data_IF_546956370853
#
_entry.id   IF_546956370853
#
_cell.length_a   1.000
_cell.length_b   1.000
_cell.length_c   1.000
_cell.angle_alpha   90.00
_cell.angle_beta   90.00
_cell.angle_gamma   90.00
#
_symmetry.space_group_name_H-M   'P 1'
#
loop_
_entity.id
_entity.type
_entity.pdbx_description
1 polymer ?
#
# COMPACT_ATOMS: atom_id res chain seq x y z
N UNK A 1 6.10 -2.20 3.82
CA UNK A 1 4.74 -1.02 3.40
C UNK A 1 3.91 -2.05 2.74
N UNK A 2 3.96 -2.98 1.82
CA UNK A 2 2.72 -3.82 1.14
C UNK A 2 2.21 -4.50 2.35
N UNK A 3 2.87 -4.89 3.55
CA UNK A 3 2.41 -6.19 4.55
C UNK A 3 1.35 -5.12 4.94
N UNK A 4 1.26 -3.82 5.37
CA UNK A 4 0.47 -2.66 6.03
C UNK A 4 -0.73 -2.78 5.07
N UNK A 5 -0.62 -2.32 4.24
CA UNK A 5 -1.62 -1.96 2.66
C UNK A 5 -2.53 -3.36 2.44
N UNK A 6 -2.21 -4.84 2.76
CA UNK A 6 -2.59 -5.92 2.46
C UNK A 6 -3.54 -5.93 4.04
N UNK A 7 -3.00 -5.57 5.22
CA UNK A 7 -3.58 -5.63 6.55
C UNK A 7 -4.99 -4.95 6.71
N UNK A 8 -4.33 -3.79 5.67
CA UNK A 8 -5.89 -3.07 5.92
C UNK A 8 -6.85 -3.19 4.98
N UNK A 9 -6.61 -3.75 3.84
CA UNK A 9 -7.12 -3.83 2.84
C UNK A 9 -8.40 -5.52 3.45
N UNK A 10 -7.22 -6.43 3.80
CA UNK A 10 -8.17 -7.60 4.80
C UNK A 10 -8.73 -7.66 5.52
N UNK A 11 -8.41 -6.22 6.36
CA UNK A 11 -9.68 -5.89 7.28
C UNK A 11 -11.00 -5.20 6.80
N UNK A 12 -10.53 -4.60 6.08
CA UNK A 12 -11.97 -3.84 5.32
C UNK A 12 -12.89 -4.92 4.38
N UNK A 13 -11.95 -5.72 4.28
CA UNK A 13 -13.04 -6.64 3.29
C UNK A 13 -13.09 -7.78 4.51
N UNK A 14 -13.15 -7.86 5.43
CA UNK A 14 -13.68 -8.50 6.76
C UNK A 14 -14.56 -8.03 6.89
N UNK A 15 -14.72 -6.82 7.28
CA UNK A 15 -16.00 -5.57 7.84
C UNK A 15 -17.05 -5.25 6.80
N UNK A 16 -16.49 -5.29 5.11
CA UNK A 16 -17.47 -5.71 4.10
C UNK A 16 -18.60 -6.74 4.58
N UNK A 17 -17.72 -7.63 4.17
CA UNK A 17 -18.62 -9.17 3.97
C UNK A 17 -18.99 -9.89 5.52
N UNK A 18 -18.68 -9.53 6.45
CA UNK A 18 -19.35 -9.69 7.35
C UNK A 18 -20.73 -9.11 7.39
N UNK A 19 -20.98 -7.97 6.93
CA UNK A 19 -22.52 -7.12 6.77
C UNK A 19 -23.56 -7.77 5.89
N UNK A 20 -22.80 -8.41 4.69
CA UNK A 20 -23.42 -9.77 3.96
C UNK A 20 -23.75 -11.13 4.42
N UNK A 21 -23.47 -11.15 5.54
CA UNK A 21 -23.45 -12.64 6.41
C UNK A 21 -22.84 -13.81 6.42
N UNK A 22 -21.81 -13.35 5.44
CA UNK A 22 -20.77 -14.45 4.83
C UNK A 22 -19.56 -14.19 6.44
N UNK A 23 -20.03 -15.27 7.31
CA UNK A 23 -18.94 -14.85 8.83
C UNK A 23 -17.56 -15.82 8.30
N UNK A 24 -17.48 -16.96 7.17
CA UNK A 24 -16.88 -17.79 7.01
C UNK A 24 -15.05 -16.77 6.02
N UNK A 25 -16.01 -15.87 4.94
CA UNK A 25 -14.92 -15.26 4.53
C UNK A 25 -14.74 -13.92 5.48
N UNK A 26 -15.21 -13.74 6.34
CA UNK A 26 -14.71 -12.40 6.70
C UNK A 26 -13.66 -13.25 8.34
N UNK A 27 -13.99 -14.16 8.52
CA UNK A 27 -12.97 -15.05 9.31
C UNK A 27 -11.71 -15.16 8.86
N UNK A 28 -11.92 -15.93 7.27
CA UNK A 28 -10.62 -15.46 6.55
C UNK A 28 -9.49 -14.44 6.36
N UNK A 29 -10.95 -13.83 5.96
CA UNK A 29 -9.62 -11.97 6.09
C UNK A 29 -8.96 -11.61 7.27
N UNK A 30 -10.18 -11.84 8.37
CA UNK A 30 -9.60 -11.42 9.68
C UNK A 30 -8.30 -12.14 9.81
N UNK A 31 -8.18 -13.75 9.55
CA UNK A 31 -6.84 -14.30 9.86
C UNK A 31 -5.50 -13.57 9.12
N UNK A 32 -5.94 -13.65 7.70
CA UNK A 32 -4.71 -13.25 7.19
C UNK A 32 -4.51 -11.86 7.13
N UNK A 33 -5.05 -10.91 7.80
CA UNK A 33 -4.74 -9.31 8.21
C UNK A 33 -3.94 -9.82 9.45
N UNK A 34 -4.17 -11.11 9.95
CA UNK A 34 -3.43 -10.88 11.39
C UNK A 34 -1.82 -11.41 11.07
N UNK A 35 -1.78 -12.19 10.13
CA UNK A 35 -0.49 -12.89 9.34
C UNK A 35 0.23 -11.45 8.87
N UNK A 36 -0.71 -10.29 8.37
CA UNK A 36 0.26 -9.42 7.41
C UNK A 36 0.46 -8.32 8.55
N UNK A 37 -0.13 -8.52 9.68
CA UNK A 37 0.51 -7.54 10.96
C UNK A 37 1.42 -8.09 11.34
N UNK A 38 1.65 -9.25 11.17
CA UNK A 38 3.20 -10.21 12.09
C UNK A 38 4.44 -9.85 10.98
N UNK A 39 4.35 -10.18 9.66
CA UNK A 39 4.80 -9.71 8.98
C UNK A 39 5.04 -8.25 8.48
N UNK A 40 4.78 -7.42 9.11
CA UNK A 40 5.05 -5.95 8.91
C UNK A 40 5.63 -5.54 10.24
N UNK A 41 5.49 -6.30 11.19
CA UNK A 41 6.34 -5.92 12.32
C UNK A 41 7.59 -6.83 11.99
N UNK A 42 7.93 -7.86 11.34
CA UNK A 42 9.25 -8.31 11.19
C UNK A 42 9.83 -7.87 10.30
N UNK A 43 9.21 -7.12 9.11
CA UNK A 43 10.22 -6.48 8.28
C UNK A 43 10.50 -4.72 8.86
N UNK A 44 9.57 -4.58 9.18
CA UNK A 44 9.75 -2.98 9.86
C UNK A 44 10.80 -3.22 11.08
N UNK A 45 11.22 -4.59 11.68
CA UNK A 45 12.21 -4.49 12.79
C UNK A 45 13.83 -5.08 11.55
N UNK A 46 13.85 -5.66 10.52
CA UNK A 46 14.67 -5.58 9.76
C UNK A 46 15.12 -4.56 8.94
N UNK A 47 14.10 -3.54 8.60
CA UNK A 47 14.45 -2.06 8.17
C UNK A 47 15.37 -1.72 8.91
N UNK A 48 15.08 -1.09 10.19
CA UNK A 48 15.36 -0.51 11.55
C UNK A 48 17.23 -1.41 11.46
N UNK A 49 17.02 -2.31 11.74
CA UNK A 49 18.27 -2.78 11.79
C UNK A 49 19.59 -2.36 10.48
N UNK A 50 18.88 -2.62 9.39
CA UNK A 50 19.61 -1.86 8.34
C UNK A 50 19.98 -0.76 8.46
N UNK A 51 18.78 0.30 8.99
CA UNK A 51 19.01 1.46 9.49
C UNK A 51 20.36 1.68 10.24
N UNK A 52 20.59 0.70 11.29
CA UNK A 52 21.95 1.26 12.29
C UNK A 52 23.13 0.73 11.42
N UNK A 53 23.29 -0.74 10.46
CA UNK A 53 24.22 -0.79 9.76
C UNK A 53 24.92 0.01 8.90
N UNK A 54 23.68 0.38 8.17
CA UNK A 54 24.17 1.17 6.87
C UNK A 54 23.08 2.17 6.63
N UNK A 55 23.04 3.74 7.34
CA UNK A 55 21.67 4.69 7.07
C UNK A 55 21.63 5.19 5.56
N UNK A 56 23.34 5.31 5.14
CA UNK A 56 22.71 5.94 3.67
C UNK A 56 22.60 4.77 2.41
N UNK A 57 22.95 3.66 2.77
CA UNK A 57 22.68 2.60 1.14
C UNK A 57 21.12 2.59 2.14
N UNK A 58 20.27 2.09 2.60
CA UNK A 58 18.62 1.87 3.02
C UNK A 58 18.07 3.24 3.02
N UNK A 59 18.65 3.93 3.03
CA UNK A 59 17.59 5.57 2.67
C UNK A 59 17.36 5.90 1.04
N UNK A 60 18.93 5.08 0.75
CA UNK A 60 18.87 5.76 -0.63
C UNK A 60 17.69 4.48 -1.39
N UNK A 61 18.13 2.95 -0.87
CA UNK A 61 16.91 1.86 -1.04
C UNK A 61 15.66 2.33 -1.18
N UNK A 62 15.19 2.82 0.47
CA UNK A 62 13.99 3.41 0.56
C UNK A 62 13.41 4.44 -0.58
N UNK A 63 14.23 5.50 -0.91
CA UNK A 63 14.14 6.52 -1.74
C UNK A 63 13.51 5.89 -2.88
N UNK A 64 14.18 4.76 -3.30
CA UNK A 64 14.09 4.04 -4.97
C UNK A 64 12.98 3.47 -5.14
N UNK A 65 12.69 2.55 -4.01
CA UNK A 65 11.43 1.76 -4.26
C UNK A 65 9.87 2.69 -3.78
N UNK A 66 10.44 3.95 -3.36
CA UNK A 66 8.96 5.15 -3.06
C UNK A 66 9.27 5.85 -5.01
N UNK A 67 10.12 6.04 -5.09
CA UNK A 67 9.95 5.96 -6.87
C UNK A 67 9.75 4.98 -7.92
N UNK A 68 9.76 4.30 -7.44
CA UNK A 68 9.32 3.05 -8.20
C UNK A 68 7.97 2.64 -7.97
N UNK A 69 7.04 3.48 -6.90
CA UNK A 69 5.54 2.83 -6.37
C UNK A 69 5.95 1.70 -6.16
N UNK A 70 5.52 1.58 -4.65
CA UNK A 70 4.57 0.39 -4.45
C UNK A 70 3.67 -0.40 -4.44
N UNK A 71 3.27 -1.24 -5.62
CA UNK A 71 2.50 -1.69 -6.16
C UNK A 71 1.61 -3.26 -5.28
N UNK A 72 0.53 -3.09 -5.59
CA UNK A 72 -0.38 -4.48 -4.38
C UNK A 72 -0.49 -5.85 -5.39
N UNK A 73 0.01 -6.61 -4.68
CA UNK A 73 -0.05 -8.28 -5.82
C UNK A 73 -0.43 -7.95 -6.70
N UNK A 74 -2.11 -7.93 -6.62
CA UNK A 74 -3.07 -7.66 -7.78
C UNK A 74 -2.95 -7.54 -8.99
N UNK A 75 -1.91 -6.08 -9.11
CA UNK A 75 -0.99 -5.40 -10.04
C UNK A 75 -0.50 -6.22 -10.90
N UNK A 76 -0.18 -7.42 -11.28
CA UNK A 76 0.01 -8.82 -11.50
C UNK A 76 -0.71 -9.63 -12.26
N UNK A 77 -1.99 -9.20 -11.78
CA UNK A 77 -3.14 -10.24 -12.67
C UNK A 77 -3.15 -10.14 -14.08
N UNK A 78 -4.10 -10.85 -14.74
CA UNK A 78 -4.27 -10.60 -15.69
C UNK A 78 -5.51 -11.57 -16.29
N UNK A 79 -6.18 -10.89 -17.43
CA UNK A 79 -7.61 -11.23 -17.80
C UNK A 79 -7.28 -11.61 -19.34
N UNK A 80 -7.56 -12.56 -19.72
CA UNK A 80 -7.64 -13.09 -21.66
C UNK A 80 -8.52 -11.86 -22.34
N UNK A 81 -8.08 -11.98 -22.99
CA UNK A 81 -8.35 -10.28 -23.76
C UNK A 81 -8.60 -9.52 -23.74
N UNK A 82 -7.89 -8.96 -22.29
CA UNK A 82 -7.62 -7.16 -21.69
C UNK A 82 -6.22 -6.81 -22.33
N UNK A 83 -6.51 -5.84 -21.63
CA UNK A 83 -4.60 -4.96 -22.00
C UNK A 83 -4.43 -5.13 -20.73
N UNK A 84 -2.88 -5.30 -20.67
CA UNK A 84 -1.95 -5.34 -19.68
C UNK A 84 -2.23 -3.84 -19.00
N UNK A 85 -3.00 -4.58 -17.80
CA UNK A 85 -2.81 -3.11 -16.57
C UNK A 85 -4.08 -3.27 -16.43
N UNK A 86 -5.04 -3.13 -18.11
CA UNK A 86 -6.34 -2.67 -17.75
C UNK A 86 -7.45 -3.85 -16.27
N UNK A 87 -6.73 -4.58 -15.88
CA UNK A 87 -7.65 -5.36 -14.50
C UNK A 87 -7.31 -4.20 -13.88
N UNK A 88 -5.92 -4.05 -13.51
CA UNK A 88 -5.65 -3.57 -12.56
C UNK A 88 -6.24 -2.24 -12.28
N UNK A 89 -6.02 -1.39 -12.91
CA UNK A 89 -7.00 -0.36 -13.14
C UNK A 89 -8.51 -0.10 -12.74
N UNK A 90 -9.09 -1.33 -13.18
CA UNK A 90 -10.32 -1.37 -12.56
C UNK A 90 -10.53 -1.77 -11.14
N UNK A 91 -9.53 -2.73 -11.11
CA UNK A 91 -9.39 -3.68 -9.35
C UNK A 91 -9.33 -2.24 -8.97
N UNK A 92 -8.50 -1.59 -8.75
CA UNK A 92 -7.95 -0.42 -8.14
C UNK A 92 -9.29 0.92 -8.07
N UNK A 93 -10.05 0.87 -9.16
CA UNK A 93 -10.87 2.03 -8.78
C UNK A 93 -11.98 1.01 -7.83
N UNK A 94 -12.02 -0.09 -7.97
CA UNK A 94 -13.35 -0.30 -7.25
C UNK A 94 -12.73 -0.84 -5.62
N UNK A 95 -11.03 -0.90 -5.53
CA UNK A 95 -11.07 -0.56 -3.95
C UNK A 95 -10.94 0.99 -3.56
N UNK A 96 -11.21 1.66 -4.41
CA UNK A 96 -11.09 2.90 -3.91
C UNK A 96 -12.36 3.66 -3.23
N UNK A 97 -13.64 3.07 -4.81
CA UNK A 97 -14.53 3.11 -4.23
C UNK A 97 -15.11 2.73 -3.30
N UNK A 98 -14.46 1.39 -2.94
CA UNK A 98 -15.03 0.54 -1.67
C UNK A 98 -14.67 0.97 -0.62
N UNK A 99 -13.47 1.78 -0.59
CA UNK A 99 -13.04 2.32 0.06
C UNK A 99 -12.18 0.87 1.12
N UNK A 100 -11.65 -0.27 -0.18
CA UNK A 100 -11.08 -1.42 0.98
C UNK A 100 -9.77 -0.86 1.06
N UNK A 101 -9.35 -0.26 -0.13
CA UNK A 101 -8.01 0.70 -0.02
C UNK A 101 -7.54 1.86 -0.82
N UNK A 102 -7.19 2.80 -0.23
CA UNK A 102 -7.31 4.40 -0.80
C UNK A 102 -6.30 5.17 -1.20
N UNK A 103 -6.15 5.94 -1.96
CA UNK A 103 -4.71 6.70 -1.85
C UNK A 103 -4.22 7.42 -0.71
N UNK A 104 -5.19 7.65 0.09
CA UNK A 104 -4.92 8.23 1.71
C UNK A 104 -4.49 7.45 2.47
N UNK A 105 -4.87 5.75 2.13
CA UNK A 105 -4.10 4.96 3.35
C UNK A 105 -2.65 4.64 2.57
N UNK A 106 -2.20 4.41 1.31
CA UNK A 106 -0.86 4.87 1.01
C UNK A 106 0.16 5.82 1.73
N UNK A 107 -0.72 7.13 1.59
CA UNK A 107 -0.09 8.25 2.27
C UNK A 107 0.16 8.33 3.75
N UNK A 108 -0.81 7.91 4.62
CA UNK A 108 -0.61 7.62 6.03
C UNK A 108 0.48 6.19 6.00
N UNK A 109 0.27 5.16 5.53
CA UNK A 109 1.22 4.09 5.66
C UNK A 109 2.76 4.53 5.69
N UNK A 110 3.00 5.31 4.33
CA UNK A 110 4.24 6.19 3.95
C UNK A 110 4.37 6.86 5.11
N UNK A 111 3.58 7.79 5.77
CA UNK A 111 3.61 8.41 6.94
C UNK A 111 4.18 8.06 8.45
N UNK A 112 3.00 6.71 8.61
CA UNK A 112 4.24 6.28 9.73
C UNK A 112 5.17 5.53 9.50
N UNK A 113 5.64 4.94 8.56
CA UNK A 113 6.98 4.32 8.06
C UNK A 113 7.93 5.20 8.55
N UNK A 114 8.03 6.48 7.97
CA UNK A 114 9.16 7.71 8.28
C UNK A 114 8.90 8.13 9.96
N UNK A 115 8.00 8.13 10.69
CA UNK A 115 7.74 8.20 11.77
C UNK A 115 8.07 7.09 12.59
N UNK A 116 7.85 5.87 12.44
CA UNK A 116 8.65 4.17 13.01
C UNK A 116 9.63 4.45 13.26
N UNK A 117 10.16 5.05 11.98
CA UNK A 117 12.27 4.38 11.71
C UNK A 117 12.69 5.74 12.10
N UNK A 118 12.23 6.89 12.43
CA UNK A 118 13.15 8.24 12.93
C UNK A 118 13.57 8.74 11.92
N UNK A 119 12.82 8.73 10.89
CA UNK A 119 14.01 8.77 9.45
C UNK A 119 14.70 10.52 9.51
N UNK A 120 13.48 11.51 9.98
CA UNK A 120 13.60 12.64 10.44
C UNK A 120 15.20 12.91 11.44
N UNK A 121 15.17 11.71 11.95
CA UNK A 121 16.48 11.51 12.92
C UNK A 121 17.73 11.04 12.77
N UNK A 122 17.93 10.26 11.63
CA UNK A 122 18.87 9.54 10.82
C UNK A 122 19.60 10.31 11.05
N UNK A 123 21.11 10.08 11.17
CA UNK A 123 22.44 11.13 11.02
C UNK A 123 23.04 10.00 10.49
N UNK A 124 24.63 10.24 9.94
CA UNK A 124 25.63 10.21 9.92
C UNK A 124 25.52 9.59 8.20
N UNK A 125 24.89 10.28 7.50
CA UNK A 125 24.26 9.96 5.65
C UNK A 125 25.09 10.70 5.33
N UNK A 126 25.42 10.08 3.90
CA UNK A 126 26.25 10.69 3.11
C UNK A 126 25.16 11.52 2.32
N UNK A 127 25.70 12.27 1.22
CA UNK A 127 25.13 12.89 0.38
C UNK A 127 23.97 12.81 -0.31
N UNK A 128 24.14 11.34 -0.96
CA UNK A 128 23.23 10.96 -1.34
C UNK A 128 21.85 10.24 -0.19
N UNK A 129 22.40 9.97 0.50
CA UNK A 129 21.60 9.55 1.75
C UNK A 129 20.93 10.71 2.13
N UNK A 130 21.40 12.17 2.25
CA UNK A 130 21.14 13.22 2.48
C UNK A 130 19.44 13.55 1.67
N UNK A 131 20.09 13.85 -0.04
CA UNK A 131 19.20 13.78 -0.43
C UNK A 131 17.93 12.87 -0.69
N UNK A 132 18.15 11.72 -0.66
CA UNK A 132 17.15 10.84 -0.45
C UNK A 132 16.15 10.69 1.13
N UNK A 133 16.88 11.29 1.72
CA UNK A 133 15.89 11.63 2.88
C UNK A 133 15.40 12.74 2.64
N UNK A 134 15.47 13.77 2.14
CA UNK A 134 15.22 14.92 1.55
C UNK A 134 13.76 14.53 0.91
N UNK A 135 13.77 13.73 -0.12
CA UNK A 135 13.06 13.32 -0.69
C UNK A 135 11.91 13.18 -0.26
N UNK A 136 12.25 11.64 0.68
CA UNK A 136 11.38 10.88 1.36
C UNK A 136 10.45 11.60 2.60
N UNK A 137 10.81 12.87 3.43
CA UNK A 137 10.09 13.74 4.05
C UNK A 137 9.28 14.52 3.01
N UNK A 138 9.38 14.92 1.99
CA UNK A 138 8.93 15.81 1.58
C UNK A 138 7.27 15.16 0.54
N UNK A 139 7.66 13.71 0.34
CA UNK A 139 6.94 12.98 -0.10
C UNK A 139 5.25 12.79 0.12
N UNK A 140 5.06 12.29 1.41
CA UNK A 140 3.61 12.60 1.97
C UNK A 140 2.95 13.86 1.49
N UNK A 141 3.50 15.27 1.90
CA UNK A 141 2.97 16.27 1.10
C UNK A 141 2.77 15.94 0.34
N UNK A 142 3.41 15.98 -1.17
CA UNK A 142 3.51 15.79 -2.86
C UNK A 142 1.87 15.08 -2.98
N UNK A 143 2.60 14.02 -2.32
CA UNK A 143 1.03 12.96 -2.86
C UNK A 143 0.08 13.16 -2.16
N UNK A 144 -0.29 13.94 -0.97
CA UNK A 144 -1.88 14.50 -0.36
C UNK A 144 -2.41 15.74 -1.39
N UNK A 145 -1.07 16.49 -2.23
CA UNK A 145 -1.27 17.93 -2.95
C UNK A 145 -2.16 17.03 -4.39
N UNK A 146 -1.72 15.71 -4.72
CA UNK A 146 -1.97 15.20 -5.81
C UNK A 146 -3.46 14.26 -5.26
N UNK A 147 -3.57 13.52 -4.45
CA UNK A 147 -5.00 13.32 -3.89
C UNK A 147 -5.80 14.27 -3.34
N UNK A 148 -5.67 15.02 -3.20
CA UNK A 148 -6.90 16.60 -2.89
C UNK A 148 -7.50 16.85 -4.45
N UNK A 149 -6.52 16.70 -5.69
CA UNK A 149 -6.83 16.98 -7.01
C UNK A 149 -7.54 15.55 -7.83
N UNK A 150 -7.71 14.67 -6.99
CA UNK A 150 -8.04 13.17 -7.38
C UNK A 150 -9.73 13.38 -7.60
N UNK A 151 -10.42 12.94 -8.36
CA UNK A 151 -11.52 12.98 -8.59
C UNK A 151 -12.23 11.34 -8.21
N UNK A 152 -13.12 11.06 -7.44
CA UNK A 152 -13.55 9.71 -7.28
C UNK A 152 -13.88 9.05 -8.46
N UNK A 153 -13.53 7.68 -8.78
CA UNK A 153 -14.00 6.72 -9.87
C UNK A 153 -15.14 6.77 -10.12
N UNK A 154 -15.66 6.97 -11.67
CA UNK A 154 -16.61 6.96 -11.54
C UNK A 154 -17.32 6.44 -12.21
N UNK A 155 -16.63 5.43 -12.86
CA UNK A 155 -16.70 4.39 -14.20
C UNK A 155 -17.30 2.61 -13.30
N UNK A 156 -18.26 2.25 -13.38
CA UNK A 156 -18.48 1.13 -12.75
C UNK A 156 -17.94 0.15 -14.05
N UNK A 157 -17.26 -0.94 -13.70
CA UNK A 157 -16.98 -1.74 -14.83
C UNK A 157 -17.30 -3.57 -14.23
N UNK A 158 -17.82 -3.74 -15.05
CA UNK A 158 -18.55 -5.40 -15.24
C UNK A 158 -17.45 -6.17 -15.48
N UNK A 159 -17.11 -6.85 -14.14
CA UNK A 159 -15.62 -8.14 -14.18
C UNK A 159 -16.31 -9.09 -14.93
N UNK A 160 -15.83 -10.03 -15.58
CA UNK A 160 -15.99 -10.99 -16.90
C UNK A 160 -16.18 -12.27 -15.62
N UNK A 161 -15.63 -12.20 -14.86
CA UNK A 161 -15.25 -13.56 -14.33
C UNK A 161 -16.32 -13.64 -12.94
N UNK A 162 -17.43 -12.56 -12.45
CA UNK A 162 -18.40 -12.11 -11.88
C UNK A 162 -19.43 -12.35 -12.22
N UNK A 163 -20.07 -13.40 -12.61
CA UNK A 163 -21.56 -13.97 -13.07
C UNK A 163 -22.54 -12.79 -12.68
N UNK A 164 -23.46 -13.05 -13.82
CA UNK A 164 -24.75 -12.17 -13.65
C UNK A 164 -25.32 -12.39 -12.25
N UNK A 165 -25.82 -11.44 -11.48
CA UNK A 165 -26.04 -11.63 -10.36
C UNK A 165 -27.42 -11.87 -10.84
N UNK A 166 -27.95 -13.58 -9.96
CA UNK A 166 -29.11 -14.07 -10.15
C UNK A 166 -30.18 -13.71 -9.55
#
# INVERSE_FOLDING_TARGET
FQELATNISHRRVASLVKKTGNTLLAKINGIIAADEARHASAYSDFVKRIFELDPSQMMTSFEDMMRRKIVMPAHFMRQSGDKVGELWSHFSDAAQRTKVYTAQDYINILSSLIKDWDIDKITDLNEAGEKARDYIMALPNRLQNITNRMQEPKKEFEFKWIGPTI
#
